data_IF_062349693563
#
_entry.id   IF_062349693563
#
_cell.length_a   1.000
_cell.length_b   1.000
_cell.length_c   1.000
_cell.angle_alpha   90.00
_cell.angle_beta   90.00
_cell.angle_gamma   90.00
#
_symmetry.space_group_name_H-M   'P 1'
#
loop_
_entity.id
_entity.type
_entity.pdbx_description
1 polymer ?
#
# COMPACT_ATOMS: atom_id res chain seq x y z
N UNK A 1 33.38 -13.99 -4.00
CA UNK A 1 32.27 -13.98 -2.90
C UNK A 1 31.22 -13.24 -4.05
N UNK A 2 30.02 -13.82 -4.22
CA UNK A 2 28.97 -13.07 -4.94
C UNK A 2 28.64 -12.22 -3.34
N UNK A 3 28.16 -10.99 -3.27
CA UNK A 3 27.11 -10.07 -2.09
C UNK A 3 25.93 -10.25 -2.50
N UNK A 4 25.40 -11.51 -1.41
CA UNK A 4 24.19 -11.72 -1.27
C UNK A 4 22.99 -10.38 -1.47
N UNK A 5 22.88 -9.52 -2.28
CA UNK A 5 22.02 -8.70 -3.01
C UNK A 5 20.32 -8.90 -2.11
N UNK A 6 20.44 -8.46 -0.80
CA UNK A 6 19.03 -8.54 -0.30
C UNK A 6 17.64 -7.64 -1.17
N UNK A 7 16.62 -8.37 -1.13
CA UNK A 7 15.46 -8.10 -1.64
C UNK A 7 15.13 -6.67 -0.89
N UNK A 8 14.43 -5.90 -1.91
CA UNK A 8 13.67 -4.26 -1.86
C UNK A 8 12.21 -5.03 -0.37
N UNK A 9 12.19 -3.68 -0.27
CA UNK A 9 11.05 -3.99 0.74
C UNK A 9 9.36 -3.50 -0.21
N UNK A 10 8.87 -4.01 0.68
CA UNK A 10 7.36 -4.24 -0.24
C UNK A 10 6.54 -3.55 1.08
N UNK A 11 6.09 -2.08 0.82
CA UNK A 11 5.84 -0.90 1.70
C UNK A 11 4.13 -0.67 0.65
N UNK A 12 2.99 -1.29 1.45
CA UNK A 12 1.77 -1.29 1.00
C UNK A 12 1.12 0.07 1.59
N UNK A 13 0.67 0.66 1.43
CA UNK A 13 -0.51 2.11 1.20
C UNK A 13 -1.61 2.06 1.63
N UNK A 14 -2.51 2.05 2.72
CA UNK A 14 -4.00 1.43 2.92
C UNK A 14 -4.56 2.85 3.33
N UNK A 15 -5.95 2.87 3.45
CA UNK A 15 -6.58 4.04 3.46
C UNK A 15 -8.45 3.80 2.82
N UNK A 16 -9.00 5.02 3.84
CA UNK A 16 -10.27 5.08 2.86
C UNK A 16 -10.33 6.15 1.58
N UNK A 17 -11.19 6.41 1.25
CA UNK A 17 -11.19 7.17 0.17
C UNK A 17 -10.86 9.01 0.26
N UNK A 18 -9.94 9.25 -0.14
CA UNK A 18 -9.42 10.89 0.28
C UNK A 18 -8.50 10.93 1.75
N UNK A 19 -8.13 9.43 1.75
CA UNK A 19 -7.24 9.58 2.87
C UNK A 19 -5.62 10.49 2.77
N UNK A 20 -5.27 10.74 1.81
CA UNK A 20 -4.19 11.24 1.18
C UNK A 20 -3.30 10.15 0.52
N UNK A 21 -3.62 8.69 0.24
CA UNK A 21 -2.49 7.59 -0.59
C UNK A 21 -2.00 8.07 -1.42
N UNK A 22 -2.60 8.46 -2.61
CA UNK A 22 -1.85 9.27 -3.65
C UNK A 22 -0.74 9.93 -3.73
N UNK A 23 -1.13 10.73 -2.42
CA UNK A 23 -0.06 12.35 -2.47
C UNK A 23 1.06 11.85 -1.67
N UNK A 24 0.69 11.03 -0.60
CA UNK A 24 1.65 10.30 0.52
C UNK A 24 2.44 9.61 -0.23
N UNK A 25 2.26 8.29 -1.49
CA UNK A 25 3.06 7.18 -1.62
C UNK A 25 3.73 8.25 -3.07
N UNK A 26 3.35 9.11 -3.60
CA UNK A 26 4.25 10.04 -4.56
C UNK A 26 5.53 10.75 -3.68
N UNK A 27 5.02 11.55 -2.60
CA UNK A 27 6.14 11.93 -1.76
C UNK A 27 6.84 10.78 -1.33
N UNK A 28 6.52 9.99 -0.90
CA UNK A 28 7.77 9.03 -0.37
C UNK A 28 8.50 8.40 -1.26
N UNK A 29 7.65 8.01 -2.91
CA UNK A 29 8.66 7.64 -3.55
C UNK A 29 9.72 8.48 -3.88
N UNK A 30 9.59 9.69 -3.76
CA UNK A 30 10.49 10.62 -4.53
C UNK A 30 11.30 11.00 -3.31
N UNK A 31 11.38 11.03 -1.83
CA UNK A 31 11.57 11.17 -0.62
C UNK A 31 13.23 9.79 -1.21
N UNK A 32 12.72 8.27 -1.04
CA UNK A 32 13.33 7.38 -1.29
C UNK A 32 14.24 7.69 -2.40
N UNK A 33 13.79 8.11 -3.78
CA UNK A 33 15.11 8.49 -4.67
C UNK A 33 16.03 9.31 -4.14
N UNK A 34 15.56 10.32 -3.48
CA UNK A 34 16.53 11.56 -2.90
C UNK A 34 17.89 11.03 -1.70
N UNK A 35 17.50 9.63 -0.57
CA UNK A 35 18.16 9.36 -0.31
C UNK A 35 18.57 7.75 -0.76
N UNK A 36 18.46 7.94 -1.99
CA UNK A 36 19.48 6.84 -3.11
C UNK A 36 18.81 5.41 -3.11
N UNK A 37 17.77 5.06 -2.59
CA UNK A 37 16.96 3.90 -2.78
C UNK A 37 16.35 3.90 -3.89
N UNK A 38 16.89 2.59 -4.50
CA UNK A 38 15.73 2.17 -5.69
C UNK A 38 14.41 1.93 -5.20
N UNK A 39 13.79 2.34 -5.90
CA UNK A 39 11.89 2.34 -5.57
C UNK A 39 11.30 2.59 -6.45
N UNK A 40 10.07 1.77 -6.35
CA UNK A 40 9.38 2.12 -7.43
C UNK A 40 7.82 2.20 -6.69
N UNK A 41 6.74 2.58 -7.29
CA UNK A 41 5.70 2.95 -6.96
C UNK A 41 4.59 2.38 -7.97
N UNK A 42 3.89 1.61 -7.11
CA UNK A 42 2.53 0.65 -8.17
C UNK A 42 0.76 1.00 -7.89
N UNK A 43 -0.05 0.68 -8.72
CA UNK A 43 -1.50 1.24 -7.65
C UNK A 43 -1.98 0.46 -8.18
N UNK A 44 -3.12 -0.09 -6.99
CA UNK A 44 -3.99 -0.67 -7.84
C UNK A 44 -5.75 -0.23 -7.44
N UNK A 45 -6.68 -0.62 -8.27
CA UNK A 45 -6.62 -1.60 -9.15
C UNK A 45 -5.41 -0.82 -10.28
N UNK A 46 -4.86 -1.69 -10.83
CA UNK A 46 -4.04 -1.72 -12.53
C UNK A 46 -4.89 -1.42 -13.89
N UNK A 47 -5.71 -0.27 -13.41
CA UNK A 47 -5.89 0.23 -14.65
C UNK A 47 -5.23 -0.03 -15.75
N UNK A 48 -4.38 0.06 -16.58
CA UNK A 48 -3.80 -0.09 -17.65
C UNK A 48 -4.26 -1.86 -18.41
N UNK A 49 -4.07 -2.84 -17.37
CA UNK A 49 -4.15 -4.25 -18.30
C UNK A 49 -5.71 -3.60 -18.48
N UNK A 50 -6.43 -5.73 -19.34
CA UNK A 50 -7.64 -5.87 -19.60
C UNK A 50 -8.66 -6.40 -18.31
N UNK A 51 -8.34 -6.65 -17.59
CA UNK A 51 -8.53 -7.01 -16.31
C UNK A 51 -8.69 -5.65 -15.35
N UNK A 52 -8.23 -4.57 -15.29
CA UNK A 52 -7.82 -3.43 -15.11
C UNK A 52 -9.17 -2.55 -15.70
N UNK A 53 -9.11 -2.29 -16.90
CA UNK A 53 -10.18 -1.87 -17.58
C UNK A 53 -11.63 -2.06 -17.24
N UNK A 54 -11.91 -3.55 -17.77
CA UNK A 54 -13.70 -3.89 -17.02
C UNK A 54 -13.76 -3.28 -15.32
N UNK A 55 -12.52 -3.33 -14.45
CA UNK A 55 -12.68 -2.42 -12.84
C UNK A 55 -12.56 -1.28 -13.03
N UNK A 56 -11.90 -0.66 -14.55
CA UNK A 56 -12.29 0.48 -14.09
C UNK A 56 -13.38 1.27 -14.65
N UNK A 57 -14.08 0.90 -15.65
CA UNK A 57 -15.73 0.65 -16.51
C UNK A 57 -16.44 0.58 -15.01
N UNK A 58 -16.25 -0.37 -14.56
CA UNK A 58 -17.40 -0.73 -13.28
C UNK A 58 -17.19 0.69 -12.19
N UNK A 59 -16.06 0.82 -11.66
CA UNK A 59 -15.60 1.91 -10.82
C UNK A 59 -16.20 3.61 -11.27
N UNK A 60 -16.00 3.81 -12.69
CA UNK A 60 -16.91 5.06 -13.24
C UNK A 60 -18.12 4.50 -13.63
N UNK A 61 -18.88 3.52 -13.11
CA UNK A 61 -20.63 3.54 -13.09
C UNK A 61 -20.66 3.17 -15.38
N UNK A 62 -19.78 3.13 -15.52
CA UNK A 62 -20.07 2.96 -16.90
C UNK A 62 -20.49 0.96 -17.50
N UNK A 63 -20.38 0.64 -16.88
CA UNK A 63 -20.64 -1.30 -16.57
C UNK A 63 -21.15 -1.45 -15.34
N UNK A 64 -22.30 -2.35 -15.31
CA UNK A 64 -22.34 -2.87 -14.08
C UNK A 64 -22.03 -5.15 -13.99
N UNK A 65 -21.41 -5.11 -13.06
CA UNK A 65 -21.26 -6.45 -12.97
C UNK A 65 -21.30 -7.11 -11.52
N UNK A 66 -21.77 -8.52 -11.41
CA UNK A 66 -21.94 -9.04 -10.03
C UNK A 66 -20.94 -8.68 -9.28
N UNK A 67 -21.65 -8.87 -7.85
CA UNK A 67 -20.73 -8.37 -6.59
C UNK A 67 -19.48 -9.46 -6.27
N UNK A 68 -19.84 -10.38 -6.55
CA UNK A 68 -18.70 -11.50 -6.78
C UNK A 68 -17.73 -11.63 -7.96
N UNK A 69 -18.37 -11.33 -8.87
CA UNK A 69 -17.35 -11.26 -10.46
C UNK A 69 -16.45 -10.40 -10.38
N UNK A 70 -16.98 -8.62 -9.53
CA UNK A 70 -16.03 -7.92 -9.60
C UNK A 70 -15.12 -8.13 -8.74
N UNK A 71 -15.02 -8.38 -7.56
CA UNK A 71 -14.50 -8.69 -6.58
C UNK A 71 -13.36 -9.45 -6.99
N UNK A 72 -13.69 -11.09 -7.37
CA UNK A 72 -12.98 -11.70 -7.85
C UNK A 72 -11.55 -10.80 -9.48
N UNK A 73 -12.48 -10.00 -9.91
CA UNK A 73 -11.57 -9.19 -11.04
C UNK A 73 -10.46 -8.54 -10.41
N UNK A 74 -10.65 -7.76 -9.37
CA UNK A 74 -9.97 -7.20 -8.80
C UNK A 74 -8.75 -8.07 -7.64
N UNK A 75 -9.10 -9.19 -7.63
CA UNK A 75 -7.85 -10.19 -7.06
C UNK A 75 -7.13 -10.63 -8.02
N UNK A 76 -7.75 -10.92 -9.11
CA UNK A 76 -7.08 -11.01 -10.77
C UNK A 76 -6.32 -10.29 -10.93
N UNK A 77 -6.23 -8.70 -10.81
CA UNK A 77 -5.07 -7.89 -11.33
C UNK A 77 -4.45 -7.58 -10.45
N UNK A 78 -4.40 -8.28 -8.81
CA UNK A 78 -3.51 -8.02 -7.78
C UNK A 78 -2.47 -9.46 -8.73
N UNK A 79 -2.82 -10.68 -9.27
CA UNK A 79 -2.47 -11.87 -9.12
C UNK A 79 -1.94 -11.45 -10.44
N UNK A 80 -2.55 -10.98 -11.40
CA UNK A 80 -1.65 -10.70 -12.67
C UNK A 80 -0.07 -9.70 -12.57
N UNK A 81 0.09 -9.23 -11.17
CA UNK A 81 1.12 -8.25 -10.88
C UNK A 81 2.12 -9.24 -9.55
N UNK A 82 1.81 -10.21 -9.47
CA UNK A 82 2.27 -10.78 -8.40
C UNK A 82 3.72 -10.96 -8.53
N UNK A 83 3.83 -11.65 -9.68
CA UNK A 83 5.46 -12.73 -10.05
C UNK A 83 6.14 -11.08 -10.61
N UNK A 84 5.68 -10.19 -11.39
CA UNK A 84 6.65 -8.97 -11.14
C UNK A 84 7.15 -8.15 -10.10
N UNK A 85 6.20 -7.96 -9.03
CA UNK A 85 6.30 -7.64 -7.55
C UNK A 85 7.32 -8.67 -6.75
N UNK A 86 7.28 -9.81 -7.09
CA UNK A 86 8.56 -10.89 -6.62
C UNK A 86 10.21 -10.14 -7.09
N UNK A 87 9.78 -10.44 -8.40
CA UNK A 87 11.12 -9.81 -9.53
C UNK A 87 11.56 -8.80 -9.32
N UNK A 88 10.75 -7.61 -8.84
CA UNK A 88 11.13 -6.76 -8.72
C UNK A 88 12.05 -6.56 -7.29
N UNK A 89 11.44 -6.63 -6.24
CA UNK A 89 11.63 -7.17 -4.80
C UNK A 89 13.08 -7.51 -4.45
N UNK A 90 13.35 -9.24 -5.27
CA UNK A 90 14.42 -9.97 -5.35
C UNK A 90 15.25 -9.42 -5.60
N UNK A 91 15.41 -8.15 -7.46
CA UNK A 91 16.61 -7.25 -8.01
C UNK A 91 16.56 -6.05 -6.76
N UNK A 92 16.14 -6.01 -5.61
CA UNK A 92 16.61 -5.16 -4.78
C UNK A 92 16.02 -3.89 -4.47
N UNK A 93 15.04 -3.73 -5.20
CA UNK A 93 13.96 -2.69 -5.51
C UNK A 93 12.89 -2.42 -4.86
N UNK A 94 12.82 -1.48 -3.64
CA UNK A 94 11.60 -1.51 -2.98
C UNK A 94 10.25 -1.08 -3.89
N UNK A 95 9.09 -1.63 -3.51
CA UNK A 95 7.98 -1.33 -4.14
C UNK A 95 6.83 -0.85 -3.24
N UNK A 96 6.36 0.18 -3.59
CA UNK A 96 5.16 1.44 -2.87
C UNK A 96 3.85 0.56 -3.29
N UNK A 97 3.20 0.71 -3.09
CA UNK A 97 1.86 0.02 -3.65
C UNK A 97 1.26 1.10 -3.11
N UNK A 98 -0.41 1.43 -3.60
CA UNK A 98 -0.97 2.23 -3.06
C UNK A 98 -2.22 1.66 -3.36
N UNK A 99 -2.81 0.68 -2.02
CA UNK A 99 -4.22 -0.05 -2.11
C UNK A 99 -3.58 -1.27 -2.48
N UNK A 100 -3.90 -2.46 -1.78
CA UNK A 100 -3.68 -4.34 -1.75
C UNK A 100 -5.23 -4.88 -1.82
N UNK A 101 -4.45 -5.93 -0.96
CA UNK A 101 -5.48 -7.10 -0.82
C UNK A 101 -6.31 -6.37 0.31
N UNK A 102 -5.84 -5.81 1.02
CA UNK A 102 -6.83 -5.31 1.99
C UNK A 102 -8.09 -4.63 1.59
N UNK A 103 -7.71 -3.54 0.27
CA UNK A 103 -9.06 -2.71 -0.32
C UNK A 103 -9.39 -3.58 -0.55
N UNK A 104 -8.76 -4.64 -1.30
CA UNK A 104 -10.07 -5.07 -2.02
C UNK A 104 -11.11 -6.26 -1.25
N UNK A 105 -10.02 -6.87 -0.21
CA UNK A 105 -11.66 -7.48 1.29
C UNK A 105 -12.29 -6.10 1.91
N UNK A 106 -11.70 -5.48 2.25
CA UNK A 106 -12.35 -4.39 3.48
C UNK A 106 -13.81 -3.91 2.00
N UNK A 107 -13.34 -3.18 0.83
CA UNK A 107 -15.07 -2.66 -0.25
C UNK A 107 -15.56 -3.81 -0.55
N UNK A 108 -15.81 -4.94 -0.04
CA UNK A 108 -16.42 -6.11 -0.61
C UNK A 108 -17.39 -6.67 -0.01
N UNK A 109 -16.65 -7.01 1.43
CA UNK A 109 -17.30 -7.39 2.77
C UNK A 109 -18.26 -6.20 3.31
N UNK A 110 -18.07 -5.38 3.15
CA UNK A 110 -18.72 -3.80 3.56
C UNK A 110 -19.96 -3.63 3.00
N UNK A 111 -20.05 -4.41 2.18
CA UNK A 111 -21.67 -4.72 1.35
C UNK A 111 -22.44 -5.16 1.59
N UNK A 112 -21.93 -6.27 3.18
CA UNK A 112 -22.79 -6.76 3.68
C UNK A 112 -24.04 -7.88 3.73
N UNK A 113 -23.42 -8.50 2.48
CA UNK A 113 -23.80 -9.86 1.61
C UNK A 113 -23.71 -11.11 2.20
N UNK A 114 -24.98 -11.94 2.89
CA UNK A 114 -24.55 -13.28 3.42
C UNK A 114 -23.95 -14.11 2.61
N UNK A 115 -23.31 -13.90 1.15
CA UNK A 115 -23.14 -14.69 0.57
C UNK A 115 -21.53 -14.69 0.36
N UNK A 116 -21.32 -13.31 0.68
CA UNK A 116 -19.97 -12.38 0.79
C UNK A 116 -19.14 -12.39 2.04
N UNK A 117 -19.08 -13.67 2.97
CA UNK A 117 -18.28 -13.47 3.89
C UNK A 117 -17.13 -12.45 4.44
N UNK A 118 -16.62 -12.40 4.82
CA UNK A 118 -15.40 -11.81 5.51
C UNK A 118 -13.94 -12.19 4.96
N UNK A 119 -14.30 -13.66 5.31
CA UNK A 119 -13.47 -14.90 4.97
C UNK A 119 -13.24 -15.59 3.49
N UNK A 120 -14.45 -15.25 3.05
CA UNK A 120 -14.74 -15.22 1.40
C UNK A 120 -14.37 -14.33 0.97
N UNK A 121 -14.06 -12.98 1.24
CA UNK A 121 -13.49 -11.97 0.67
C UNK A 121 -11.83 -12.00 0.73
N UNK A 122 -11.41 -12.25 1.75
CA UNK A 122 -10.40 -12.45 2.01
C UNK A 122 -9.96 -13.60 1.20
N UNK A 123 -10.21 -14.89 0.63
CA UNK A 123 -9.35 -16.19 0.26
C UNK A 123 -9.03 -15.88 -1.15
N UNK A 124 -9.08 -14.85 -2.30
CA UNK A 124 -8.78 -15.12 -3.45
C UNK A 124 -7.48 -14.70 -3.12
N UNK A 125 -7.25 -13.49 -2.53
CA UNK A 125 -5.73 -12.58 -2.12
C UNK A 125 -4.89 -13.97 -1.65
N UNK A 126 -5.05 -15.13 -0.80
CA UNK A 126 -4.61 -15.90 0.02
C UNK A 126 -2.52 -15.91 -1.00
N UNK A 127 -2.22 -16.18 -0.21
CA UNK A 127 -0.60 -16.13 -0.36
C UNK A 127 0.03 -15.46 -1.37
N UNK A 128 -0.87 -14.44 -1.72
CA UNK A 128 -0.21 -13.12 -2.63
C UNK A 128 1.10 -12.58 -2.04
N UNK A 129 2.34 -11.76 -2.90
CA UNK A 129 3.17 -11.22 -1.95
C UNK A 129 2.58 -10.85 -0.65
N UNK A 130 3.45 -11.22 0.47
CA UNK A 130 3.06 -10.16 1.82
C UNK A 130 3.87 -8.40 1.80
N UNK A 131 3.38 -7.68 2.36
CA UNK A 131 3.92 -6.80 2.68
C UNK A 131 4.62 -6.69 3.57
N UNK A 132 5.84 -6.02 3.71
CA UNK A 132 6.83 -5.86 5.01
C UNK A 132 6.11 -5.25 5.61
N UNK A 133 5.21 -3.95 5.73
CA UNK A 133 4.62 -3.23 6.51
C UNK A 133 3.62 -2.66 5.57
N UNK A 134 2.55 -2.71 6.21
CA UNK A 134 1.20 -1.24 5.77
C UNK A 134 1.31 0.27 6.34
N UNK A 135 1.21 0.59 5.62
CA UNK A 135 0.45 2.49 6.39
C UNK A 135 -0.97 2.65 6.37
N UNK A 136 -1.67 2.14 7.01
CA UNK A 136 -3.37 2.59 7.38
C UNK A 136 -3.04 4.16 7.47
N UNK A 137 -3.50 5.08 6.22
CA UNK A 137 -4.14 6.12 6.63
C UNK A 137 -5.22 6.16 7.19
N UNK A 138 -5.58 6.71 8.00
CA UNK A 138 -6.88 6.96 9.28
C UNK A 138 -7.13 8.52 9.05
N UNK A 139 -8.25 8.95 8.12
CA UNK A 139 -8.82 9.98 8.30
C UNK A 139 -9.88 10.04 8.51
N UNK A 140 -10.21 10.90 9.64
CA UNK A 140 -11.97 11.01 10.23
C UNK A 140 -12.61 11.38 8.74
N UNK A 141 -13.91 10.81 9.12
CA UNK A 141 -15.36 11.33 7.91
C UNK A 141 -15.19 12.86 7.77
N UNK A 142 -15.10 14.20 8.71
CA UNK A 142 -15.16 15.75 8.78
C UNK A 142 -13.80 15.59 7.91
N UNK A 143 -12.73 15.16 8.17
CA UNK A 143 -11.39 15.89 7.05
C UNK A 143 -11.46 15.15 5.69
N UNK A 144 -11.94 14.07 5.57
CA UNK A 144 -12.11 13.51 3.93
C UNK A 144 -13.40 14.26 3.67
N UNK A 145 -14.05 14.93 3.81
CA UNK A 145 -15.35 15.95 3.21
C UNK A 145 -14.52 17.04 2.39
N UNK A 146 -13.80 17.75 3.71
CA UNK A 146 -13.01 18.79 2.99
C UNK A 146 -12.08 18.66 1.98
N UNK A 147 -11.97 17.56 1.39
CA UNK A 147 -10.89 17.43 0.77
C UNK A 147 -11.06 17.25 -1.04
N UNK A 148 -12.27 17.71 -1.00
CA UNK A 148 -13.16 17.68 -2.60
C UNK A 148 -12.90 17.12 -3.24
N UNK A 149 -13.77 16.83 -4.37
CA UNK A 149 -13.79 15.81 -5.63
C UNK A 149 -14.36 14.59 -4.85
N UNK A 150 -15.31 14.16 -4.35
CA UNK A 150 -16.78 13.14 -3.92
C UNK A 150 -17.68 13.04 -5.30
N UNK A 151 -17.57 11.50 -5.60
CA UNK A 151 -18.79 11.08 -5.90
C UNK A 151 -18.74 10.72 -7.35
N UNK A 152 -17.36 11.11 -7.81
CA UNK A 152 -16.94 10.82 -9.36
C UNK A 152 -17.10 9.30 -9.78
N UNK A 153 -16.50 8.26 -8.61
CA UNK A 153 -16.65 7.19 -8.32
C UNK A 153 -17.55 6.28 -7.81
N UNK A 154 -17.98 5.09 -8.18
CA UNK A 154 -18.83 4.21 -7.52
C UNK A 154 -19.06 4.24 -6.36
N UNK A 155 -18.40 3.94 -5.32
CA UNK A 155 -18.04 4.00 -3.75
C UNK A 155 -17.62 4.82 -3.05
N UNK A 156 -17.52 6.28 -3.71
CA UNK A 156 -17.13 7.41 -2.97
C UNK A 156 -18.60 7.81 -2.19
N UNK A 157 -19.13 6.55 -1.32
CA UNK A 157 -20.41 7.55 -0.56
C UNK A 157 -20.27 7.38 0.66
N UNK A 158 -20.97 8.38 2.01
CA UNK A 158 -20.23 8.49 2.78
C UNK A 158 -20.81 7.01 3.90
N UNK A 159 -22.11 6.55 2.97
CA UNK A 159 -22.36 5.35 4.22
C UNK A 159 -21.85 4.23 3.71
N UNK A 160 -21.07 3.93 2.43
CA UNK A 160 -20.22 3.08 2.06
C UNK A 160 -18.72 3.08 2.80
N UNK A 161 -18.47 4.22 2.94
CA UNK A 161 -16.79 4.48 3.34
C UNK A 161 -16.92 4.51 4.84
N UNK A 162 -18.27 4.67 5.71
CA UNK A 162 -18.42 4.32 7.35
C UNK A 162 -18.14 3.02 7.47
N UNK A 163 -19.15 2.29 6.50
CA UNK A 163 -19.01 0.87 6.81
C UNK A 163 -17.51 -0.12 6.35
N UNK A 164 -16.70 0.45 5.08
CA UNK A 164 -15.57 0.28 4.55
C UNK A 164 -14.31 0.02 6.09
N UNK A 165 -14.95 1.51 6.62
CA UNK A 165 -14.14 1.72 7.84
C UNK A 165 -13.74 1.04 9.46
N UNK A 166 -15.53 0.14 9.22
CA UNK A 166 -15.26 -1.10 10.09
C UNK A 166 -14.55 -2.05 10.23
N UNK A 167 -14.92 -2.86 8.69
CA UNK A 167 -13.74 -3.66 7.81
C UNK A 167 -12.49 -3.47 8.07
N UNK A 168 -11.92 -2.73 7.79
CA UNK A 168 -10.45 -1.83 7.95
C UNK A 168 -10.02 -1.84 9.50
N UNK A 169 -10.25 -1.37 10.45
CA UNK A 169 -10.70 -1.28 11.98
C UNK A 169 -10.16 -2.99 12.37
N UNK A 170 -11.25 -3.61 12.12
CA UNK A 170 -11.19 -5.35 11.99
C UNK A 170 -9.83 -6.30 11.69
N UNK A 171 -9.38 -5.45 10.61
CA UNK A 171 -7.62 -5.84 9.59
C UNK A 171 -7.25 -5.17 10.62
N UNK A 172 -7.38 -3.93 11.12
CA UNK A 172 -5.44 -3.59 11.70
C UNK A 172 -6.00 -4.31 13.29
N UNK A 173 -6.99 -4.48 13.66
CA UNK A 173 -6.59 -5.39 14.65
C UNK A 173 -6.28 -6.68 14.97
N UNK A 174 -6.47 -7.60 13.58
CA UNK A 174 -6.10 -8.82 13.29
C UNK A 174 -4.53 -8.63 13.12
N UNK A 175 -4.03 -7.85 12.23
CA UNK A 175 -2.87 -7.36 11.70
C UNK A 175 -1.53 -6.93 12.69
N UNK A 176 -2.24 -5.94 13.95
CA UNK A 176 -1.55 -5.34 14.55
C UNK A 176 -0.64 -6.47 16.19
N UNK A 177 -1.30 -7.81 15.85
CA UNK A 177 -0.28 -8.36 16.97
C UNK A 177 1.08 -8.92 16.04
N UNK A 178 1.01 -8.43 14.96
CA UNK A 178 2.64 -8.93 14.10
C UNK A 178 3.50 -7.65 13.49
N UNK A 179 3.09 -6.19 14.35
CA UNK A 179 3.65 -5.02 14.11
C UNK A 179 3.80 -4.85 12.62
N UNK A 180 2.98 -5.12 11.42
CA UNK A 180 3.01 -5.24 10.42
C UNK A 180 1.85 -3.89 9.67
N UNK A 181 1.45 -3.28 10.68
CA UNK A 181 0.25 -2.61 10.70
C UNK A 181 0.45 -1.25 11.41
N UNK A 182 0.82 -0.26 11.01
CA UNK A 182 1.36 0.86 11.22
C UNK A 182 -0.75 2.18 10.87
N UNK A 183 -1.20 2.29 11.71
CA UNK A 183 -2.18 3.41 11.67
C UNK A 183 -1.15 5.03 11.24
N UNK A 184 -1.52 5.79 10.55
CA UNK A 184 -1.20 6.86 10.21
C UNK A 184 -2.56 7.90 10.68
N UNK A 185 -1.96 8.78 11.41
CA UNK A 185 -3.26 9.61 11.66
C UNK A 185 -2.81 10.51 10.23
N UNK A 186 -4.10 10.51 9.64
CA UNK A 186 -4.24 11.08 8.23
C UNK A 186 -4.69 12.49 8.73
N UNK A 187 -5.62 13.09 9.42
CA UNK A 187 -5.82 14.39 9.96
C UNK A 187 -5.08 15.28 9.88
N UNK A 188 -3.54 14.72 10.19
CA UNK A 188 -2.50 16.05 10.14
C UNK A 188 -2.48 16.91 8.86
N UNK A 189 -1.42 17.94 9.04
CA UNK A 189 -0.68 18.22 7.59
C UNK A 189 -0.21 17.71 6.71
N UNK A 190 -0.70 18.18 5.69
CA UNK A 190 0.25 16.84 4.46
C UNK A 190 1.25 16.52 4.78
N UNK A 191 2.56 17.54 5.60
CA UNK A 191 4.09 17.26 5.28
C UNK A 191 3.98 16.01 6.69
N UNK A 192 3.51 16.83 7.36
CA UNK A 192 3.56 15.89 9.05
C UNK A 192 3.14 14.40 8.82
N UNK A 193 1.99 14.20 8.12
CA UNK A 193 1.78 12.82 7.47
C UNK A 193 3.12 11.75 6.95
N UNK A 194 3.49 12.59 5.93
CA UNK A 194 4.57 12.26 5.28
C UNK A 194 5.86 12.07 6.02
N UNK A 195 6.23 12.91 7.23
CA UNK A 195 7.22 12.50 8.04
C UNK A 195 7.14 11.47 9.05
N UNK A 196 5.90 11.05 9.61
CA UNK A 196 5.28 10.15 10.67
C UNK A 196 5.34 8.64 9.42
N UNK A 197 4.80 8.41 7.92
CA UNK A 197 5.27 7.72 7.28
C UNK A 197 6.67 7.34 6.69
N UNK A 198 7.13 8.76 6.84
CA UNK A 198 8.77 8.39 6.85
C UNK A 198 9.83 7.62 7.51
N UNK A 199 9.61 7.76 9.01
CA UNK A 199 10.11 7.43 10.09
C UNK A 199 9.70 5.98 9.93
N UNK A 200 8.82 5.66 9.23
CA UNK A 200 8.28 4.49 9.46
C UNK A 200 9.28 3.40 8.38
N UNK A 201 10.02 3.92 7.28
CA UNK A 201 10.67 3.12 6.36
C UNK A 201 12.28 3.93 5.63
N UNK A 202 12.57 4.96 6.73
CA UNK A 202 13.53 4.83 6.26
C UNK A 202 15.13 3.88 6.30
N UNK A 203 16.31 4.55 5.81
CA UNK A 203 16.97 4.08 5.43
C UNK A 203 17.74 4.36 6.48
N UNK A 204 18.91 3.14 7.34
CA UNK A 204 19.38 3.67 8.27
C UNK A 204 20.47 4.36 8.11
N UNK A 205 20.64 5.71 9.14
CA UNK A 205 21.89 6.36 8.51
C UNK A 205 23.09 5.77 9.10
N UNK A 206 23.73 4.69 8.83
CA UNK A 206 24.53 3.60 9.32
C UNK A 206 25.35 4.38 8.10
N UNK A 207 26.88 5.03 8.11
CA UNK A 207 27.77 5.12 7.58
C UNK A 207 28.94 3.43 7.42
N UNK A 208 28.80 3.07 6.39
CA UNK A 208 29.93 1.86 6.53
C UNK A 208 31.31 1.95 6.51
N UNK A 209 31.72 2.21 7.23
CA UNK A 209 33.53 2.35 7.14
C UNK A 209 34.02 1.12 6.79
N UNK A 210 34.09 1.19 6.02
CA UNK A 210 35.27 0.37 4.98
C UNK A 210 37.00 0.28 5.85
N UNK A 211 37.41 -0.72 6.57
CA UNK A 211 38.95 -0.39 6.31
C UNK A 211 39.49 -0.69 4.87
N UNK A 212 40.28 -0.09 4.35
CA UNK A 212 40.55 0.02 2.84
C UNK A 212 41.86 -0.27 3.21
N UNK A 213 42.59 -1.46 2.59
CA UNK A 213 43.91 -1.36 2.90
C UNK A 213 44.57 -1.05 1.46
N UNK A 214 45.21 0.22 2.16
CA UNK A 214 46.02 1.12 0.40
C UNK A 214 45.08 2.28 0.11
N UNK A 215 44.98 3.68 -0.02
CA UNK A 215 44.59 4.67 -0.71
C UNK A 215 43.25 4.93 -0.90
N UNK A 216 42.53 5.22 0.01
CA UNK A 216 40.98 6.15 -0.37
C UNK A 216 40.19 5.39 0.64
N UNK A 217 39.47 6.30 1.81
CA UNK A 217 37.86 5.49 2.18
C UNK A 217 37.16 5.67 1.46
N UNK A 218 36.62 4.53 0.91
CA UNK A 218 34.98 4.70 0.32
C UNK A 218 34.09 4.51 1.13
N UNK A 219 33.39 5.47 1.62
CA UNK A 219 32.07 5.59 2.31
C UNK A 219 31.02 5.15 1.27
N UNK A 220 30.60 3.73 1.58
CA UNK A 220 29.09 3.16 1.05
C UNK A 220 28.38 3.24 2.23
N UNK A 221 26.82 4.39 1.96
CA UNK A 221 25.68 4.39 2.21
C UNK A 221 24.89 3.17 2.57
N UNK A 222 24.17 2.77 3.19
CA UNK A 222 23.70 1.46 3.22
C UNK A 222 21.87 2.18 3.04
N UNK A 223 21.50 1.89 1.78
CA UNK A 223 20.28 2.40 1.23
C UNK A 223 19.33 1.29 1.62
N UNK A 224 19.58 0.47 2.19
CA UNK A 224 18.46 -0.75 2.54
C UNK A 224 17.42 0.43 3.53
N UNK A 225 15.88 0.14 3.24
CA UNK A 225 15.14 0.63 4.02
C UNK A 225 15.24 -0.42 5.55
N UNK A 226 15.12 -0.03 6.56
CA UNK A 226 15.11 -0.36 7.61
C UNK A 226 13.42 -0.22 8.14
N UNK A 227 12.52 -1.34 8.29
CA UNK A 227 11.13 -1.04 8.78
C UNK A 227 11.33 -1.23 10.30
N UNK A 228 10.83 0.79 10.77
CA UNK A 228 10.66 0.77 12.12
C UNK A 228 9.58 0.46 12.62
N UNK A 229 9.07 -0.90 14.03
CA UNK A 229 7.64 -0.97 14.33
C UNK A 229 7.80 -0.55 15.85
N UNK A 230 8.39 -0.17 16.29
CA UNK A 230 8.73 0.92 17.53
C UNK A 230 8.28 2.09 17.84
N UNK A 231 7.24 2.64 18.15
CA UNK A 231 6.65 3.73 18.57
C UNK A 231 7.96 4.64 19.26
#
# INVERSE_FOLDING_TARGET
MVERKSRGAFVVIEGLDRSGKSTQSALLLERLHSAGVQAKLIKFPDRTTAIGKMIDSYLRSESDLDDHAIHLLFSANRWELASSIEETLKAGTTVLCDRYAFSGMAFSAAKNKPDMSYEWCRAPDVSLPAPDITLFLDVSPEKAKERGGYGDERYEKEDVQERVRDVFERIGIEMGEGSKWIVVDADLPKEEVAEVMWRHIEPPQRVLITPSNGCGTTTKIDTRIRICTSS
#
